data_IF_922004919040
#
_entry.id   IF_922004919040
#
_cell.length_a   1.000
_cell.length_b   1.000
_cell.length_c   1.000
_cell.angle_alpha   90.00
_cell.angle_beta   90.00
_cell.angle_gamma   90.00
#
_symmetry.space_group_name_H-M   'P 1'
#
loop_
_entity.id
_entity.type
_entity.pdbx_description
1 polymer ?
#
# COMPACT_ATOMS: atom_id res chain seq x y z
N UNK A 1 -2.13 17.52 1.80
CA UNK A 1 -2.64 16.19 1.94
C UNK A 1 -3.74 15.45 1.68
N UNK A 2 -5.09 15.89 2.01
CA UNK A 2 -6.60 15.98 1.68
C UNK A 2 -6.47 16.55 0.50
N UNK A 3 -5.93 18.50 0.63
CA UNK A 3 -5.95 18.56 -0.96
C UNK A 3 -5.23 18.42 -2.00
N UNK A 4 -4.00 17.52 -1.83
CA UNK A 4 -3.46 16.92 -2.44
C UNK A 4 -4.35 15.99 -3.42
N UNK A 5 -4.84 15.12 -1.99
CA UNK A 5 -5.77 13.93 -2.20
C UNK A 5 -6.98 13.82 -3.46
N UNK A 6 -7.40 15.03 -3.15
CA UNK A 6 -8.48 16.20 -3.75
C UNK A 6 -8.13 16.51 -5.44
N UNK A 7 -7.09 16.86 -5.33
CA UNK A 7 -6.16 17.36 -6.82
C UNK A 7 -6.16 16.32 -7.42
N UNK A 8 -5.66 14.96 -6.79
CA UNK A 8 -5.21 13.51 -7.54
C UNK A 8 -6.82 13.26 -8.18
N UNK A 9 -7.57 12.94 -7.40
CA UNK A 9 -8.94 12.23 -7.65
C UNK A 9 -9.49 13.38 -9.15
N UNK A 10 -9.25 14.50 -9.07
CA UNK A 10 -9.69 15.13 -10.01
C UNK A 10 -8.96 15.10 -11.51
N UNK A 11 -7.57 14.90 -11.39
CA UNK A 11 -6.53 14.93 -12.41
C UNK A 11 -6.94 13.57 -12.97
N UNK A 12 -7.14 12.43 -12.17
CA UNK A 12 -7.77 11.35 -12.67
C UNK A 12 -9.11 10.93 -13.58
N UNK A 13 -10.28 11.92 -13.38
CA UNK A 13 -11.54 12.37 -14.31
C UNK A 13 -10.85 12.99 -15.64
N UNK A 14 -9.55 13.51 -16.13
CA UNK A 14 -9.24 14.16 -17.13
C UNK A 14 -7.92 13.17 -17.51
N UNK A 15 -7.02 12.50 -16.79
CA UNK A 15 -5.63 11.73 -17.69
C UNK A 15 -5.84 10.67 -16.80
N UNK A 16 -5.74 9.78 -18.00
CA UNK A 16 -5.75 7.99 -17.54
C UNK A 16 -3.97 7.47 -17.32
N UNK A 17 -3.33 8.35 -16.88
CA UNK A 17 -1.97 8.18 -16.26
C UNK A 17 -1.29 7.02 -15.24
N UNK A 18 -0.90 6.17 -15.21
CA UNK A 18 -0.41 5.31 -14.20
C UNK A 18 -0.37 5.84 -13.23
N UNK A 19 0.43 6.95 -12.82
CA UNK A 19 1.15 7.80 -12.31
C UNK A 19 0.05 8.20 -11.39
N UNK A 20 -1.42 8.95 -11.78
CA UNK A 20 -2.44 9.45 -11.28
C UNK A 20 -2.64 8.86 -10.08
N UNK A 21 -3.28 7.46 -10.28
CA UNK A 21 -3.48 6.39 -9.81
C UNK A 21 -2.43 5.95 -8.11
N UNK A 22 -1.15 5.90 -8.89
CA UNK A 22 -0.27 5.90 -8.10
C UNK A 22 -0.07 6.77 -6.88
N UNK A 23 -0.73 7.97 -7.21
CA UNK A 23 -0.36 9.31 -6.07
C UNK A 23 -1.53 9.03 -5.45
N UNK A 24 -2.78 8.88 -5.73
CA UNK A 24 -3.85 9.14 -4.92
C UNK A 24 -3.53 7.61 -4.15
N UNK A 25 -3.58 6.63 -4.35
CA UNK A 25 -2.63 5.42 -3.35
C UNK A 25 -1.89 5.79 -2.31
N UNK A 26 -1.19 6.49 -2.68
CA UNK A 26 -0.07 7.33 -1.58
C UNK A 26 -0.95 7.88 -0.91
N UNK A 27 -1.34 9.17 -1.24
CA UNK A 27 -1.91 10.15 -0.63
C UNK A 27 -3.27 9.56 0.70
N UNK A 28 -4.06 8.68 -0.12
CA UNK A 28 -4.90 7.88 0.90
C UNK A 28 -4.52 7.08 1.80
N UNK A 29 -3.44 6.07 1.66
CA UNK A 29 -2.55 5.37 2.68
C UNK A 29 -1.92 6.67 3.82
N UNK A 30 -1.31 7.93 3.61
CA UNK A 30 -0.74 8.58 4.18
C UNK A 30 -2.22 9.20 5.04
N UNK A 31 -3.59 9.64 4.45
CA UNK A 31 -3.89 9.86 5.04
C UNK A 31 -5.17 9.01 6.32
N UNK A 32 -4.65 7.79 6.01
CA UNK A 32 -5.05 6.63 6.83
C UNK A 32 -3.77 6.61 8.12
N UNK A 33 -3.11 6.69 8.33
CA UNK A 33 -1.74 6.59 8.39
C UNK A 33 -1.78 7.80 9.82
N UNK A 34 -2.44 9.23 9.39
CA UNK A 34 -2.89 9.87 10.28
C UNK A 34 -3.97 9.96 11.01
N UNK A 35 -5.06 8.99 10.46
CA UNK A 35 -5.99 9.14 11.04
C UNK A 35 -5.97 8.22 12.34
N UNK A 36 -5.33 6.72 12.25
CA UNK A 36 -4.54 6.00 12.74
C UNK A 36 -3.83 6.88 14.46
N UNK A 37 -3.24 7.72 13.86
CA UNK A 37 -2.30 8.94 14.90
C UNK A 37 -3.41 9.51 15.76
N UNK A 38 -4.12 10.13 15.29
CA UNK A 38 -4.75 10.96 15.84
C UNK A 38 -6.48 9.85 16.82
N UNK A 39 -6.59 8.61 16.60
CA UNK A 39 -7.59 7.82 16.58
C UNK A 39 -7.94 8.21 18.28
N UNK A 40 -6.95 8.48 19.16
CA UNK A 40 -7.61 9.02 20.77
C UNK A 40 -8.09 9.45 20.71
N UNK A 41 -8.29 10.99 19.83
CA UNK A 41 -9.36 12.25 19.58
C UNK A 41 -10.21 12.00 19.08
N UNK A 42 -10.33 11.92 17.78
CA UNK A 42 -11.28 11.43 16.47
C UNK A 42 -12.25 10.60 17.38
N UNK A 43 -12.24 9.61 18.03
CA UNK A 43 -12.90 8.40 18.59
C UNK A 43 -13.42 7.13 17.58
N UNK A 44 -12.92 5.93 18.45
CA UNK A 44 -12.93 4.89 17.36
C UNK A 44 -14.03 4.87 16.43
N UNK A 45 -15.36 5.04 16.02
CA UNK A 45 -16.56 4.92 15.10
C UNK A 45 -15.73 5.78 14.09
N UNK A 46 -15.89 7.09 14.36
CA UNK A 46 -15.16 7.94 13.13
C UNK A 46 -13.62 7.57 12.57
N UNK A 47 -12.95 7.22 13.52
CA UNK A 47 -11.91 6.66 12.95
C UNK A 47 -12.04 5.21 12.07
N UNK A 48 -12.61 4.48 12.15
CA UNK A 48 -12.99 3.20 11.79
C UNK A 48 -14.11 3.10 10.36
N UNK A 49 -14.75 4.07 10.42
CA UNK A 49 -15.77 4.59 9.32
C UNK A 49 -14.45 4.95 7.96
N UNK A 50 -13.82 6.51 8.49
CA UNK A 50 -12.59 6.84 7.25
C UNK A 50 -12.40 6.17 7.16
N UNK A 51 -11.72 5.06 8.20
CA UNK A 51 -10.58 4.02 7.50
C UNK A 51 -10.86 3.07 6.28
N UNK A 52 -11.84 2.81 6.72
CA UNK A 52 -12.56 1.84 5.73
C UNK A 52 -12.77 2.32 4.32
N UNK A 53 -13.34 3.89 4.42
CA UNK A 53 -13.49 4.65 3.16
C UNK A 53 -12.23 4.71 2.59
N UNK A 54 -10.74 5.02 3.06
CA UNK A 54 -9.61 5.19 2.80
C UNK A 54 -9.36 3.99 2.20
N UNK A 55 -9.78 2.74 2.24
CA UNK A 55 -9.25 1.69 2.41
C UNK A 55 -9.74 0.70 0.74
N UNK A 56 -11.16 1.51 0.69
CA UNK A 56 -12.05 1.75 -0.43
C UNK A 56 -11.01 2.20 -1.74
N UNK A 57 -10.73 3.74 -1.69
CA UNK A 57 -10.29 4.28 -2.04
C UNK A 57 -9.03 4.01 -2.42
N UNK A 58 -8.32 3.23 -1.99
CA UNK A 58 -6.56 3.05 -1.57
C UNK A 58 -7.07 1.09 -2.95
N UNK A 59 -7.50 1.05 -2.33
CA UNK A 59 -8.14 -0.63 -3.67
C UNK A 59 -8.41 -0.02 -4.92
N UNK A 60 -9.26 1.17 -4.77
CA UNK A 60 -10.34 1.45 -6.47
C UNK A 60 -9.06 1.70 -7.34
N UNK A 61 -8.32 2.70 -6.54
CA UNK A 61 -6.81 3.32 -7.45
C UNK A 61 -5.55 2.07 -7.42
N UNK A 62 -5.57 1.14 -6.98
CA UNK A 62 -5.04 -0.10 -7.04
C UNK A 62 -4.62 -1.23 -8.21
N UNK A 63 -5.80 -1.29 -8.51
CA UNK A 63 -6.22 -2.41 -9.58
C UNK A 63 -5.36 -1.90 -10.79
N UNK A 64 -5.11 -0.73 -11.23
CA UNK A 64 -4.39 -0.27 -12.10
C UNK A 64 -2.93 -0.63 -12.33
N UNK A 65 -2.63 -0.36 -10.94
CA UNK A 65 -0.95 -0.55 -10.87
C UNK A 65 -0.71 -2.13 -10.61
N UNK A 66 -1.72 -2.53 -10.19
CA UNK A 66 -1.85 -4.22 -9.93
C UNK A 66 -1.32 -5.12 -11.66
N UNK A 67 -1.90 -4.43 -12.47
CA UNK A 67 -1.63 -5.33 -13.73
C UNK A 67 -0.40 -4.60 -14.13
N UNK A 68 -0.08 -3.36 -13.90
CA UNK A 68 1.15 -2.45 -14.73
C UNK A 68 2.71 -3.96 -14.07
N UNK A 69 2.32 -3.83 -12.78
CA UNK A 69 3.80 -4.95 -12.17
C UNK A 69 3.28 -6.36 -12.83
N UNK A 70 2.24 -6.91 -13.07
CA UNK A 70 2.20 -8.48 -13.49
C UNK A 70 2.59 -8.46 -14.90
N UNK A 71 2.26 -7.27 -15.53
CA UNK A 71 2.43 -6.83 -17.22
C UNK A 71 4.20 -6.91 -17.07
N UNK A 72 5.01 -6.65 -16.05
CA UNK A 72 6.04 -6.76 -16.04
C UNK A 72 6.69 -7.75 -15.56
N UNK A 73 6.32 -8.55 -14.64
CA UNK A 73 7.06 -9.61 -14.51
C UNK A 73 6.67 -10.53 -14.79
N UNK A 74 5.52 -10.64 -16.22
CA UNK A 74 5.40 -11.52 -17.14
C UNK A 74 6.25 -11.10 -18.31
N UNK A 75 7.02 -9.88 -18.59
CA UNK A 75 7.86 -9.62 -19.56
C UNK A 75 9.27 -10.20 -18.48
N UNK A 76 9.26 -10.15 -17.45
CA UNK A 76 10.47 -10.36 -16.58
C UNK A 76 10.54 -11.93 -17.16
N UNK A 77 10.14 -12.65 -17.37
CA UNK A 77 9.75 -14.16 -16.93
C UNK A 77 10.00 -14.26 -18.62
N UNK A 78 10.11 -13.55 -19.62
CA UNK A 78 10.40 -13.75 -21.51
C UNK A 78 11.59 -13.99 -21.83
N UNK A 79 12.59 -14.45 -21.14
CA UNK A 79 14.13 -14.51 -21.28
C UNK A 79 14.40 -16.08 -22.33
N UNK A 80 13.20 -16.89 -22.41
CA UNK A 80 13.15 -17.99 -23.12
C UNK A 80 12.28 -18.60 -24.12
N UNK A 81 10.70 -17.51 -24.26
CA UNK A 81 9.94 -18.16 -25.09
C UNK A 81 8.99 -16.98 -25.80
N UNK A 82 8.42 -16.92 -27.22
CA UNK A 82 7.90 -15.99 -27.71
C UNK A 82 5.73 -16.48 -27.25
N UNK A 83 5.51 -17.80 -26.74
CA UNK A 83 4.47 -18.01 -26.02
C UNK A 83 3.50 -16.78 -24.92
N UNK A 84 4.46 -15.75 -24.52
CA UNK A 84 4.18 -15.13 -23.55
C UNK A 84 3.50 -13.45 -24.18
N UNK A 85 3.73 -13.63 -25.54
CA UNK A 85 3.39 -12.23 -25.96
C UNK A 85 1.87 -12.27 -25.92
N UNK A 86 1.46 -12.98 -26.10
CA UNK A 86 -0.76 -13.28 -26.05
C UNK A 86 -0.80 -12.59 -24.57
N UNK A 87 -0.07 -13.09 -23.42
CA UNK A 87 -0.35 -12.82 -22.30
C UNK A 87 0.02 -11.99 -21.84
N UNK A 88 1.09 -10.99 -22.12
CA UNK A 88 1.54 -10.25 -22.22
C UNK A 88 0.36 -9.02 -22.17
N UNK A 89 0.27 -9.14 -24.03
CA UNK A 89 -1.04 -8.24 -24.16
C UNK A 89 -2.73 -8.50 -23.57
N UNK A 90 -2.85 -9.66 -23.33
CA UNK A 90 -4.04 -9.67 -22.00
C UNK A 90 -4.34 -8.96 -21.22
N UNK A 91 -2.92 -8.86 -20.74
CA UNK A 91 -2.67 -8.32 -19.12
C UNK A 91 -2.74 -6.72 -19.71
N UNK A 92 -2.43 -6.63 -20.36
CA UNK A 92 -2.59 -4.58 -21.08
C UNK A 92 -3.98 -4.35 -21.23
N UNK A 93 -4.72 -5.31 -22.19
CA UNK A 93 -6.07 -5.02 -22.04
C UNK A 93 -6.84 -5.56 -20.64
N UNK A 94 -6.97 -6.14 -19.77
CA UNK A 94 -7.24 -5.62 -17.88
C UNK A 94 -6.79 -5.11 -17.61
N UNK A 95 -5.63 -4.31 -18.01
CA UNK A 95 -5.05 -3.01 -17.57
C UNK A 95 -6.22 -2.12 -17.91
N UNK A 96 -6.21 -1.94 -19.04
CA UNK A 96 -7.23 -1.40 -19.92
C UNK A 96 -8.83 -0.80 -19.15
N UNK A 97 -8.94 -2.24 -18.80
CA UNK A 97 -10.74 -2.45 -17.96
C UNK A 97 -10.23 -2.27 -17.08
N UNK A 98 -9.09 -1.96 -15.88
CA UNK A 98 -9.03 -1.93 -14.53
C UNK A 98 -9.40 -0.18 -14.14
N UNK A 99 -8.62 0.75 -15.51
CA UNK A 99 -8.34 1.85 -16.00
C UNK A 99 -9.98 2.41 -15.82
N UNK A 100 -10.97 2.12 -17.10
CA UNK A 100 -12.43 2.39 -16.94
C UNK A 100 -12.59 2.06 -15.72
N UNK A 101 -12.79 0.86 -15.11
CA UNK A 101 -13.38 0.59 -13.91
C UNK A 101 -13.13 1.67 -12.69
N UNK A 102 -11.78 1.83 -12.37
CA UNK A 102 -11.29 2.81 -11.98
C UNK A 102 -11.93 4.23 -11.55
N UNK A 103 -12.15 4.78 -13.08
CA UNK A 103 -12.80 5.79 -13.46
C UNK A 103 -14.05 5.81 -12.96
N UNK A 104 -14.63 5.24 -13.39
CA UNK A 104 -16.24 4.77 -13.21
C UNK A 104 -16.43 4.87 -12.11
N UNK A 105 -15.49 4.18 -11.18
CA UNK A 105 -15.84 3.82 -9.44
C UNK A 105 -15.13 4.80 -8.67
N UNK A 106 -14.16 5.56 -8.82
CA UNK A 106 -13.51 7.10 -8.60
C UNK A 106 -13.97 8.45 -9.06
N UNK A 107 -15.65 8.59 -8.70
CA UNK A 107 -16.00 10.09 -9.01
C UNK A 107 -15.21 10.92 -8.10
N UNK A 108 -15.31 11.78 -8.82
CA UNK A 108 -14.09 12.58 -8.41
C UNK A 108 -14.72 13.86 -7.06
N UNK A 109 -15.83 13.89 -7.35
CA UNK A 109 -16.68 14.54 -6.85
C UNK A 109 -17.56 14.18 -5.23
N UNK A 110 -17.75 12.60 -5.24
CA UNK A 110 -17.81 11.86 -4.21
C UNK A 110 -16.58 11.37 -3.66
N UNK A 111 -15.29 11.47 -4.20
CA UNK A 111 -13.98 11.68 -3.51
C UNK A 111 -13.75 12.79 -2.76
N UNK A 112 -14.27 14.18 -3.23
CA UNK A 112 -13.83 15.35 -2.93
C UNK A 112 -14.59 15.61 -1.61
N UNK A 113 -16.46 15.61 -1.54
CA UNK A 113 -16.97 15.56 -0.54
C UNK A 113 -16.42 14.59 0.91
N UNK A 114 -16.67 13.56 0.47
CA UNK A 114 -16.02 12.74 1.25
C UNK A 114 -14.46 12.82 2.23
N UNK A 115 -13.77 13.47 1.15
CA UNK A 115 -12.41 13.88 1.81
C UNK A 115 -11.97 15.41 3.14
N UNK A 116 -13.07 16.10 1.96
CA UNK A 116 -13.40 17.59 2.96
C UNK A 116 -13.89 17.21 3.96
N UNK A 117 -15.67 16.50 4.15
CA UNK A 117 -16.52 16.22 5.28
C UNK A 117 -15.23 15.59 6.92
N UNK A 118 -14.32 14.56 5.91
CA UNK A 118 -13.13 13.86 6.74
C UNK A 118 -12.44 15.04 7.53
N UNK A 119 -11.98 15.52 6.63
CA UNK A 119 -11.19 17.08 6.90
C UNK A 119 -11.86 17.78 7.92
N UNK A 120 -12.85 18.25 7.71
CA UNK A 120 -13.47 19.07 8.59
C UNK A 120 -14.11 18.62 10.12
N UNK A 121 -14.64 17.58 10.02
CA UNK A 121 -14.84 16.57 11.19
C UNK A 121 -13.74 16.75 12.36
N UNK A 122 -12.53 15.92 10.95
CA UNK A 122 -11.21 15.91 12.46
C UNK A 122 -10.78 17.10 12.70
N UNK A 123 -11.03 18.65 11.77
CA UNK A 123 -10.22 19.33 12.64
C UNK A 123 -11.66 19.68 13.90
N UNK A 124 -12.42 20.36 13.48
CA UNK A 124 -13.58 20.48 14.92
C UNK A 124 -13.26 19.84 16.07
N UNK A 125 -13.26 18.56 15.51
CA UNK A 125 -12.73 17.72 16.88
C UNK A 125 -11.50 18.32 17.81
N UNK A 126 -10.33 17.99 16.88
CA UNK A 126 -9.49 18.24 17.40
C UNK A 126 -9.18 19.87 18.07
N UNK A 127 -9.88 21.02 17.25
CA UNK A 127 -10.00 22.16 18.17
C UNK A 127 -10.64 22.10 19.22
N UNK A 128 -11.44 21.46 19.21
CA UNK A 128 -12.27 20.69 20.73
C UNK A 128 -11.99 20.37 21.39
N UNK A 129 -10.78 19.29 21.65
CA UNK A 129 -10.37 18.45 22.05
C UNK A 129 -8.68 18.75 22.53
N UNK A 130 -7.89 19.58 21.60
CA UNK A 130 -6.50 19.03 21.66
C UNK A 130 -6.03 20.78 21.87
N UNK A 131 -6.58 21.64 22.24
CA UNK A 131 -6.79 23.25 22.09
C UNK A 131 -4.74 22.83 23.07
N UNK A 132 -4.71 22.39 24.13
CA UNK A 132 -3.23 22.42 24.42
C UNK A 132 -2.92 20.82 24.41
N UNK A 133 -2.80 20.31 23.38
CA UNK A 133 -1.97 18.89 22.88
C UNK A 133 -0.70 19.18 22.66
N UNK A 134 0.38 18.99 23.87
CA UNK A 134 1.36 19.27 23.65
C UNK A 134 1.68 18.35 22.16
N UNK A 135 2.00 18.79 20.88
CA UNK A 135 2.09 17.94 20.07
C UNK A 135 3.74 17.00 19.83
N UNK A 136 4.71 17.57 20.28
CA UNK A 136 5.65 16.70 20.70
C UNK A 136 5.61 15.38 21.41
N UNK A 137 5.37 15.66 22.76
CA UNK A 137 4.54 14.71 23.22
C UNK A 137 3.64 13.65 22.55
N UNK A 138 2.76 14.22 22.22
CA UNK A 138 1.82 13.44 21.20
C UNK A 138 2.64 12.51 19.91
N UNK A 139 3.30 13.19 19.42
CA UNK A 139 4.06 12.88 18.50
C UNK A 139 5.12 11.59 18.57
N UNK A 140 5.78 11.24 19.51
CA UNK A 140 6.73 10.86 20.10
C UNK A 140 5.95 9.57 20.95
N UNK A 141 4.85 9.84 21.32
CA UNK A 141 3.76 8.88 22.14
C UNK A 141 3.52 7.52 20.96
N UNK A 142 2.63 8.19 19.86
CA UNK A 142 2.46 7.53 18.50
C UNK A 142 3.38 6.88 17.70
N UNK A 143 4.89 7.45 17.88
CA UNK A 143 5.64 6.87 16.70
C UNK A 143 6.22 5.86 17.85
N UNK A 144 6.47 6.18 19.31
CA UNK A 144 6.77 4.60 20.07
C UNK A 144 5.64 3.45 19.62
N UNK A 145 4.50 3.90 19.73
CA UNK A 145 3.47 3.08 19.67
C UNK A 145 3.32 2.07 18.27
N UNK A 146 3.84 2.64 16.98
CA UNK A 146 4.18 2.07 15.94
C UNK A 146 5.18 1.49 15.96
N UNK A 147 6.34 1.96 16.41
CA UNK A 147 7.72 0.78 16.64
C UNK A 147 7.49 -0.38 17.47
N UNK A 148 6.60 -0.07 18.45
CA UNK A 148 6.63 -1.46 19.29
C UNK A 148 5.41 -2.23 18.47
N UNK A 149 4.82 -2.13 17.94
CA UNK A 149 3.66 -2.61 17.12
C UNK A 149 4.36 -3.26 15.52
N UNK A 150 5.63 -2.37 14.96
CA UNK A 150 6.32 -3.37 13.97
C UNK A 150 7.37 -4.55 14.72
N UNK A 151 7.86 -3.77 15.83
CA UNK A 151 8.99 -4.60 16.65
C UNK A 151 7.68 -6.12 16.84
N UNK A 152 6.71 -5.80 17.57
CA UNK A 152 5.54 -7.25 17.95
C UNK A 152 5.77 -8.02 16.89
N UNK A 153 5.13 -7.42 15.76
CA UNK A 153 4.88 -8.37 14.41
C UNK A 153 6.20 -8.68 13.76
N UNK A 154 7.36 -8.32 13.52
CA UNK A 154 8.48 -8.76 12.76
C UNK A 154 9.11 -9.97 14.13
N UNK A 155 8.83 -10.05 15.25
CA UNK A 155 9.01 -11.17 16.48
C UNK A 155 7.96 -12.33 16.17
N UNK A 156 6.55 -11.88 15.40
CA UNK A 156 5.54 -12.75 15.44
C UNK A 156 6.30 -13.63 13.94
N UNK A 157 6.62 -13.02 12.72
CA UNK A 157 6.96 -13.62 12.10
C UNK A 157 8.71 -14.04 11.73
N UNK A 158 9.07 -13.57 12.57
CA UNK A 158 10.38 -14.40 12.68
C UNK A 158 10.46 -15.83 13.25
N UNK A 159 9.62 -16.03 14.29
CA UNK A 159 9.29 -17.32 15.07
C UNK A 159 8.31 -18.26 14.53
N UNK A 160 8.13 -18.08 13.00
CA UNK A 160 7.11 -19.13 12.18
C UNK A 160 8.36 -19.43 11.27
N UNK A 161 8.81 -21.02 11.31
CA UNK A 161 9.71 -21.66 10.62
C UNK A 161 9.10 -21.63 9.10
N UNK A 162 7.98 -21.62 8.44
CA UNK A 162 7.41 -21.17 7.50
C UNK A 162 7.29 -19.98 7.51
N UNK A 163 7.70 -19.13 6.48
CA UNK A 163 7.37 -17.82 6.46
C UNK A 163 5.88 -17.50 6.13
N UNK A 164 4.93 -17.26 6.71
CA UNK A 164 4.12 -17.22 6.79
C UNK A 164 3.38 -15.74 5.68
N UNK A 165 3.13 -15.91 4.67
CA UNK A 165 3.18 -14.65 3.80
C UNK A 165 2.26 -13.45 4.55
N UNK A 166 0.75 -14.17 5.07
CA UNK A 166 0.61 -12.92 6.35
C UNK A 166 1.06 -11.94 7.33
N UNK A 167 2.05 -12.89 7.88
CA UNK A 167 2.86 -12.18 8.84
C UNK A 167 3.83 -11.19 8.76
N UNK A 168 4.19 -11.47 7.19
CA UNK A 168 5.33 -10.65 6.12
C UNK A 168 4.61 -9.24 5.53
N UNK A 169 3.63 -9.76 5.63
CA UNK A 169 2.37 -8.36 4.83
C UNK A 169 2.17 -7.91 5.75
N UNK A 170 1.60 -8.32 7.19
CA UNK A 170 1.60 -7.35 8.45
C UNK A 170 2.78 -6.53 8.84
N UNK A 171 4.13 -7.16 8.75
CA UNK A 171 5.50 -6.01 8.85
C UNK A 171 5.08 -5.30 7.81
N UNK A 172 4.82 -5.47 7.05
CA UNK A 172 5.05 -4.05 5.43
C UNK A 172 3.77 -2.98 6.23
N UNK A 173 2.82 -3.62 6.55
CA UNK A 173 1.30 -2.49 7.21
C UNK A 173 1.83 -1.75 7.98
N UNK A 174 2.65 -2.75 9.12
CA UNK A 174 3.42 -1.85 10.20
C UNK A 174 4.62 -0.64 10.20
N UNK A 175 5.20 -1.25 8.87
CA UNK A 175 6.48 -0.75 8.70
C UNK A 175 5.86 0.86 8.14
N UNK A 176 5.20 0.79 6.64
CA UNK A 176 4.49 1.70 6.00
C UNK A 176 4.08 2.52 7.06
N UNK A 177 3.48 2.48 8.16
CA UNK A 177 2.84 3.09 8.88
C UNK A 177 3.70 4.15 9.81
N UNK A 178 4.97 3.22 10.36
CA UNK A 178 5.99 4.20 11.28
C UNK A 178 6.81 4.77 10.51
N UNK A 179 6.64 4.59 8.94
CA UNK A 179 7.47 6.01 8.34
C UNK A 179 7.01 6.76 7.89
N UNK A 180 5.59 6.48 7.71
CA UNK A 180 5.20 7.53 7.42
C UNK A 180 4.63 8.71 8.55
N UNK A 181 4.71 8.06 9.51
CA UNK A 181 4.71 8.69 11.06
C UNK A 181 5.96 9.39 11.00
N UNK A 182 7.12 9.25 11.00
CA UNK A 182 8.06 9.28 11.45
C UNK A 182 8.44 10.98 9.85
N UNK A 183 7.88 10.70 8.83
CA UNK A 183 7.99 11.96 8.04
C UNK A 183 7.09 12.83 8.06
N UNK A 184 5.41 12.61 8.85
CA UNK A 184 5.06 13.91 9.37
C UNK A 184 5.12 14.49 10.64
N UNK A 185 5.53 13.89 11.46
CA UNK A 185 6.03 14.49 12.74
C UNK A 185 7.31 14.57 13.05
N UNK A 186 8.46 14.68 11.88
CA UNK A 186 9.33 15.28 11.57
C UNK A 186 9.90 16.27 11.89
N UNK A 187 9.35 17.30 12.23
CA UNK A 187 9.73 18.53 12.33
C UNK A 187 9.17 19.23 13.85
N UNK A 188 8.36 18.08 14.55
CA UNK A 188 8.29 18.00 16.22
C UNK A 188 9.16 16.54 17.28
N UNK A 189 9.35 15.68 16.45
CA UNK A 189 10.49 14.79 17.45
C UNK A 189 12.04 15.17 16.93
N UNK A 190 12.49 14.94 18.28
CA UNK A 190 14.06 15.47 18.40
C UNK A 190 15.15 14.19 18.07
N UNK A 191 15.77 14.28 17.00
CA UNK A 191 16.46 13.45 16.83
C UNK A 191 16.44 12.93 15.27
N UNK A 192 17.85 12.51 14.71
CA UNK A 192 18.13 12.20 13.11
C UNK A 192 17.53 10.93 12.77
N UNK A 193 16.11 10.73 12.24
CA UNK A 193 15.20 9.69 12.08
C UNK A 193 15.18 9.13 11.04
N UNK A 194 16.00 9.90 9.83
CA UNK A 194 16.74 9.59 8.45
C UNK A 194 17.31 8.08 8.33
N UNK A 195 18.05 7.71 9.33
CA UNK A 195 18.91 6.23 8.86
C UNK A 195 17.48 5.16 9.38
N UNK A 196 16.66 5.30 10.44
CA UNK A 196 15.62 4.64 10.17
C UNK A 196 14.54 4.46 9.40
N UNK A 197 14.29 5.23 8.92
CA UNK A 197 13.84 5.88 7.90
C UNK A 197 14.07 4.93 6.68
N UNK A 198 15.53 5.19 6.02
CA UNK A 198 16.47 4.22 5.13
C UNK A 198 16.70 3.29 5.34
N UNK A 199 16.80 2.45 6.71
CA UNK A 199 16.79 0.87 7.14
C UNK A 199 14.80 0.84 6.77
N UNK A 200 13.80 1.31 7.51
CA UNK A 200 12.56 0.80 6.68
C UNK A 200 12.85 0.78 5.67
N UNK A 201 12.98 1.85 4.88
CA UNK A 201 12.36 1.81 2.84
C UNK A 201 13.24 0.73 2.65
N UNK A 202 14.69 0.14 3.06
CA UNK A 202 15.33 -1.14 2.84
C UNK A 202 14.54 -2.35 2.87
N UNK A 203 13.74 -2.53 4.23
CA UNK A 203 13.02 -3.79 4.40
C UNK A 203 11.87 -3.34 3.51
N UNK A 204 10.86 -2.54 3.51
CA UNK A 204 9.99 -2.48 2.74
C UNK A 204 10.05 -2.90 1.41
N UNK A 205 11.41 -2.41 0.66
CA UNK A 205 11.48 -2.62 -0.48
C UNK A 205 11.53 -4.50 -1.18
N UNK A 206 12.04 -4.62 -0.18
CA UNK A 206 12.17 -6.52 0.00
C UNK A 206 10.87 -7.05 0.17
N UNK A 207 9.91 -6.61 0.91
CA UNK A 207 8.43 -6.88 1.83
C UNK A 207 7.97 -6.13 0.17
N UNK A 208 8.10 -5.62 -0.60
CA UNK A 208 7.12 -5.22 -1.71
C UNK A 208 7.63 -5.67 -2.68
N UNK A 209 8.74 -6.27 -2.92
CA UNK A 209 8.60 -6.83 -4.29
C UNK A 209 8.26 -8.46 -3.98
N UNK A 210 8.30 -9.13 -2.79
CA UNK A 210 7.13 -10.51 -2.69
C UNK A 210 5.70 -9.98 -2.61
N UNK A 211 5.29 -8.96 -2.04
CA UNK A 211 4.04 -8.75 -2.15
C UNK A 211 3.39 -8.14 -3.57
N UNK A 212 4.34 -8.06 -4.11
CA UNK A 212 3.88 -7.21 -5.86
C UNK A 212 4.08 -8.80 -6.74
N UNK A 213 5.10 -9.62 -6.37
CA UNK A 213 4.63 -10.96 -6.97
C UNK A 213 3.08 -11.92 -6.68
N UNK A 214 3.10 -11.53 -5.02
CA UNK A 214 1.99 -12.52 -4.86
C UNK A 214 0.54 -12.01 -4.96
N UNK A 215 1.07 -10.70 -5.18
CA UNK A 215 -0.60 -9.71 -5.90
C UNK A 215 -0.64 -10.14 -7.35
N UNK A 216 0.43 -10.01 -7.94
CA UNK A 216 0.22 -10.19 -9.45
C UNK A 216 -0.27 -12.01 -9.78
N UNK A 217 -0.04 -13.02 -8.76
CA UNK A 217 -0.04 -13.80 -9.07
C UNK A 217 -1.54 -14.53 -8.95
N UNK A 218 -2.61 -13.85 -7.85
CA UNK A 218 -3.53 -13.80 -7.29
C UNK A 218 -4.57 -13.06 -8.50
N UNK A 219 -4.19 -11.94 -9.45
CA UNK A 219 -4.52 -11.65 -10.48
C UNK A 219 -4.38 -12.12 -11.80
N UNK A 220 -3.58 -13.23 -11.75
CA UNK A 220 -3.55 -13.75 -12.90
C UNK A 220 -4.57 -15.08 -13.00
N UNK A 221 -4.66 -15.75 -11.28
CA UNK A 221 -5.20 -16.96 -11.18
C UNK A 221 -6.95 -16.40 -11.34
N UNK A 222 -7.15 -15.11 -10.82
CA UNK A 222 -8.89 -14.73 -11.01
C UNK A 222 -9.05 -14.19 -12.18
N UNK A 223 -7.92 -14.15 -13.04
CA UNK A 223 -8.58 -13.58 -14.32
C UNK A 223 -8.77 -14.59 -15.72
N UNK A 224 -10.10 -14.43 -16.39
CA UNK A 224 -9.70 -15.19 -17.39
C UNK A 224 -9.04 -14.86 -18.67
N UNK A 225 -8.70 -15.34 -19.36
CA UNK A 225 -7.43 -15.23 -20.90
C UNK A 225 -7.74 -16.32 -21.80
N UNK A 226 -9.42 -16.17 -22.46
CA UNK A 226 -9.61 -16.73 -23.33
C UNK A 226 -9.10 -17.60 -24.62
N UNK A 227 -8.25 -15.90 -24.60
CA UNK A 227 -7.51 -15.79 -26.10
C UNK A 227 -5.66 -16.44 -25.92
N UNK A 228 -5.64 -16.95 -24.74
CA UNK A 228 -4.04 -17.43 -24.69
C UNK A 228 -4.28 -19.04 -23.84
N UNK A 229 -3.40 -19.59 -24.40
CA UNK A 229 -3.29 -21.24 -24.34
C UNK A 229 -2.91 -21.22 -22.86
N UNK A 230 -3.63 -22.13 -22.24
CA UNK A 230 -3.91 -22.57 -20.83
C UNK A 230 -2.27 -22.64 -20.17
N UNK A 231 -1.70 -23.60 -20.87
CA UNK A 231 0.16 -24.12 -20.67
C UNK A 231 0.75 -22.75 -20.30
N UNK A 232 0.47 -21.71 -21.20
CA UNK A 232 1.05 -20.23 -21.36
C UNK A 232 0.92 -19.83 -19.82
N UNK A 233 -0.75 -19.53 -19.62
CA UNK A 233 -0.62 -19.24 -18.23
C UNK A 233 -0.71 -19.90 -16.88
N UNK A 234 -0.23 -21.58 -16.99
CA UNK A 234 -0.09 -22.19 -16.10
C UNK A 234 1.85 -22.04 -16.26
N UNK A 235 2.39 -21.99 -17.21
CA UNK A 235 3.82 -22.04 -16.81
C UNK A 235 4.18 -20.69 -16.35
N UNK A 236 3.74 -19.26 -16.27
CA UNK A 236 4.27 -18.51 -15.81
C UNK A 236 3.37 -17.91 -14.26
N UNK A 237 2.52 -18.70 -14.31
CA UNK A 237 1.94 -18.94 -12.66
C UNK A 237 2.99 -19.76 -11.94
N UNK A 238 3.65 -20.58 -12.23
CA UNK A 238 4.76 -21.59 -11.95
C UNK A 238 6.42 -20.57 -11.62
N UNK A 239 6.37 -20.31 -12.52
CA UNK A 239 7.43 -19.07 -12.80
C UNK A 239 7.13 -17.61 -11.45
N UNK A 240 6.29 -17.17 -11.16
CA UNK A 240 5.42 -16.30 -9.71
C UNK A 240 5.86 -17.10 -8.91
N UNK A 241 5.56 -18.46 -9.04
CA UNK A 241 5.39 -18.93 -7.81
C UNK A 241 6.82 -19.21 -7.17
N UNK A 242 7.72 -19.71 -8.16
CA UNK A 242 9.25 -19.86 -7.69
C UNK A 242 9.81 -17.99 -7.58
N UNK A 243 9.55 -17.49 -8.54
CA UNK A 243 9.53 -15.98 -8.09
C UNK A 243 9.52 -15.26 -6.25
N UNK A 244 7.92 -15.82 -5.93
CA UNK A 244 7.51 -15.89 -4.44
C UNK A 244 8.36 -16.28 -3.89
N UNK A 245 8.39 -17.49 -3.87
CA UNK A 245 9.36 -18.19 -2.62
C UNK A 245 10.78 -17.75 -2.67
N UNK A 246 11.59 -16.95 -3.58
CA UNK A 246 12.89 -16.54 -3.62
C UNK A 246 12.89 -15.35 -2.68
N UNK A 247 11.80 -14.49 -2.90
CA UNK A 247 11.42 -12.95 -2.68
C UNK A 247 11.10 -13.41 -1.57
N UNK A 248 10.18 -13.73 -1.15
CA UNK A 248 9.43 -14.30 0.69
C UNK A 248 10.94 -14.65 1.46
N UNK A 249 11.70 -15.82 1.05
CA UNK A 249 12.80 -16.37 1.79
C UNK A 249 13.59 -14.44 2.36
N UNK A 250 14.04 -14.11 0.99
CA UNK A 250 14.91 -12.50 1.30
C UNK A 250 14.43 -11.56 2.18
N UNK A 251 12.97 -11.37 1.99
CA UNK A 251 12.04 -10.88 2.51
C UNK A 251 12.03 -11.17 4.63
N UNK A 252 12.36 -12.33 4.77
CA UNK A 252 12.33 -12.56 6.44
C UNK A 252 13.72 -13.21 6.52
N UNK A 253 14.37 -12.91 5.82
CA UNK A 253 16.03 -12.61 6.16
C UNK A 253 16.05 -10.98 6.68
N UNK A 254 15.78 -10.01 6.15
CA UNK A 254 15.57 -8.96 5.94
C UNK A 254 14.52 -8.30 7.41
N UNK A 255 13.61 -8.89 7.74
CA UNK A 255 12.95 -8.87 8.57
C UNK A 255 13.67 -9.37 10.12
N UNK A 256 14.56 -10.33 9.89
CA UNK A 256 14.86 -10.94 10.98
C UNK A 256 16.14 -9.99 11.61
N UNK A 257 16.69 -9.21 10.41
CA UNK A 257 17.82 -8.41 10.89
C UNK A 257 17.16 -6.97 11.51
N UNK A 258 15.65 -6.52 11.62
CA UNK A 258 15.26 -5.67 12.23
C UNK A 258 14.58 -5.75 13.29
N UNK A 259 14.39 -7.35 13.76
CA UNK A 259 13.89 -8.05 15.01
C UNK A 259 14.78 -8.35 15.82
N UNK A 260 15.94 -8.71 15.62
CA UNK A 260 16.98 -8.66 16.66
C UNK A 260 17.02 -7.46 17.46
#
# INVERSE_FOLDING_TARGET
>A
MVAEAVQRARDLSTQSEAEGFHQLRVAVRKLRALYWAYSPYLGEEATAHATEEFKRLAALAGGTRDWDIAGDLLKSAQASRASIALLVAAAREKRAQAVVHSQTMIKSDDVEAFLNDVLLRAQATLQSRCNDLPIQAFAEARVRLAQRALRKRSRRATRSEAAHEENLHDVRKAGKKLRYLLEFFQPFIKGAHGRTIKELTSVQNKLGQFNDIAASETLIRSASFNEVPPEVVQESLQWLEKQKCRRMRAASRRVRTIAS
#
